data_IF_475228660401
#
_entry.id   IF_475228660401
#
_cell.length_a   1.000
_cell.length_b   1.000
_cell.length_c   1.000
_cell.angle_alpha   90.00
_cell.angle_beta   90.00
_cell.angle_gamma   90.00
#
_symmetry.space_group_name_H-M   'P 1'
#
loop_
_entity.id
_entity.type
_entity.pdbx_description
1 polymer ?
#
# COMPACT_ATOMS: atom_id res chain seq x y z
N UNK A 1 -65.75 -32.97 23.59
CA UNK A 1 -65.11 -31.23 24.14
C UNK A 1 -64.02 -31.16 24.94
N UNK A 2 -63.54 -30.22 24.38
CA UNK A 2 -62.02 -30.12 25.15
C UNK A 2 -61.98 -29.13 26.32
N UNK A 3 -61.60 -29.42 27.57
CA UNK A 3 -62.17 -28.81 28.42
C UNK A 3 -61.22 -27.37 28.57
N UNK A 4 -62.25 -26.45 29.23
CA UNK A 4 -61.70 -24.78 29.32
C UNK A 4 -60.21 -24.94 29.59
N UNK A 5 -59.74 -26.01 30.44
CA UNK A 5 -58.30 -25.90 31.09
C UNK A 5 -57.14 -26.28 30.39
N UNK A 6 -57.89 -27.03 29.29
CA UNK A 6 -56.91 -27.44 28.04
C UNK A 6 -56.53 -26.92 26.95
N UNK A 7 -58.01 -26.15 26.48
CA UNK A 7 -57.65 -24.65 25.87
C UNK A 7 -56.71 -23.96 26.25
N UNK A 8 -56.88 -23.15 27.68
CA UNK A 8 -55.65 -22.37 28.41
C UNK A 8 -54.07 -22.79 28.43
N UNK A 9 -54.15 -24.03 28.54
CA UNK A 9 -53.00 -24.82 28.55
C UNK A 9 -52.30 -24.86 27.07
N UNK A 10 -52.94 -24.86 26.06
CA UNK A 10 -52.62 -25.09 24.89
C UNK A 10 -51.97 -23.56 24.67
N UNK A 11 -53.03 -22.77 24.87
CA UNK A 11 -52.62 -21.29 24.41
C UNK A 11 -51.76 -20.72 25.50
N UNK A 12 -51.33 -20.69 26.60
CA UNK A 12 -50.15 -20.67 27.10
C UNK A 12 -49.21 -20.85 27.08
N UNK A 13 -49.03 -22.41 26.47
CA UNK A 13 -48.05 -23.82 26.31
C UNK A 13 -47.44 -22.63 24.34
N UNK A 14 -48.15 -22.52 23.62
CA UNK A 14 -47.59 -21.84 22.45
C UNK A 14 -47.48 -20.03 22.90
N UNK A 15 -47.93 -19.75 23.59
CA UNK A 15 -47.16 -18.18 24.02
C UNK A 15 -45.79 -19.00 24.03
N UNK A 16 -45.58 -19.35 24.62
CA UNK A 16 -43.93 -19.57 25.50
C UNK A 16 -43.08 -20.17 24.44
N UNK A 17 -43.91 -21.25 23.63
CA UNK A 17 -43.07 -21.37 22.64
C UNK A 17 -42.32 -20.69 21.70
N UNK A 18 -43.45 -19.95 21.69
CA UNK A 18 -43.67 -18.61 20.53
C UNK A 18 -42.80 -17.68 21.17
N UNK A 19 -42.77 -16.98 22.48
CA UNK A 19 -41.80 -16.44 22.67
C UNK A 19 -40.12 -16.65 22.64
N UNK A 20 -39.88 -17.82 22.93
CA UNK A 20 -38.77 -18.73 23.24
C UNK A 20 -38.06 -18.74 21.72
N UNK A 21 -39.12 -19.05 20.70
CA UNK A 21 -38.47 -19.30 19.16
C UNK A 21 -38.54 -17.49 18.47
N UNK A 22 -39.22 -17.05 19.00
CA UNK A 22 -38.41 -15.56 18.34
C UNK A 22 -37.27 -15.40 19.20
N UNK A 23 -36.84 -15.18 20.69
CA UNK A 23 -36.00 -14.64 21.25
C UNK A 23 -34.84 -15.64 20.52
N UNK A 24 -34.94 -16.95 20.26
CA UNK A 24 -33.63 -17.28 19.60
C UNK A 24 -33.51 -16.82 18.38
N UNK A 25 -34.79 -16.70 17.41
CA UNK A 25 -34.67 -16.08 15.78
C UNK A 25 -33.51 -14.75 16.34
N UNK A 26 -34.05 -14.25 17.25
CA UNK A 26 -33.76 -12.50 17.25
C UNK A 26 -31.82 -12.75 18.09
N UNK A 27 -31.78 -13.70 18.61
CA UNK A 27 -30.57 -14.20 19.09
C UNK A 27 -29.66 -14.49 17.83
N UNK A 28 -29.65 -15.30 17.62
CA UNK A 28 -29.89 -15.85 16.02
C UNK A 28 -29.04 -14.65 14.85
N UNK A 29 -30.27 -13.88 14.48
CA UNK A 29 -30.47 -12.91 13.54
C UNK A 29 -29.15 -11.63 14.21
N UNK A 30 -28.90 -11.40 15.99
CA UNK A 30 -27.92 -10.51 16.29
C UNK A 30 -26.70 -11.08 16.04
N UNK A 31 -26.48 -12.31 15.99
CA UNK A 31 -24.97 -12.83 16.36
C UNK A 31 -24.53 -12.89 14.66
N UNK A 32 -25.71 -12.89 13.63
CA UNK A 32 -25.25 -12.92 12.42
C UNK A 32 -24.87 -11.63 11.70
N UNK A 33 -25.58 -10.51 12.25
CA UNK A 33 -25.46 -8.86 11.66
C UNK A 33 -24.32 -8.99 12.38
N UNK A 34 -23.75 -8.95 13.81
CA UNK A 34 -22.86 -9.02 14.39
C UNK A 34 -21.14 -9.57 13.57
N UNK A 35 -21.63 -10.48 13.28
CA UNK A 35 -20.47 -11.09 12.28
C UNK A 35 -19.92 -10.40 10.65
N UNK A 36 -21.03 -9.68 10.07
CA UNK A 36 -21.08 -9.31 8.92
C UNK A 36 -20.30 -8.16 9.51
N UNK A 37 -20.89 -7.20 10.60
CA UNK A 37 -20.24 -6.20 10.93
C UNK A 37 -18.71 -5.95 11.29
N UNK A 38 -18.28 -6.72 12.04
CA UNK A 38 -17.20 -7.23 12.31
C UNK A 38 -16.12 -7.43 11.41
N UNK A 39 -16.61 -8.15 10.02
CA UNK A 39 -16.33 -8.51 9.27
C UNK A 39 -15.62 -7.46 8.08
N UNK A 40 -17.02 -6.27 7.95
CA UNK A 40 -16.73 -5.15 7.25
C UNK A 40 -15.44 -4.13 7.83
N UNK A 41 -15.45 -4.20 8.91
CA UNK A 41 -14.59 -3.41 9.73
C UNK A 41 -13.45 -3.78 9.59
N UNK A 42 -13.10 -5.22 9.73
CA UNK A 42 -11.44 -5.51 9.52
C UNK A 42 -11.07 -5.21 8.40
N UNK A 43 -12.30 -5.67 7.02
CA UNK A 43 -12.33 -5.14 5.67
C UNK A 43 -11.43 -3.54 5.32
N UNK A 44 -12.24 -3.23 5.96
CA UNK A 44 -12.53 -1.34 5.91
C UNK A 44 -10.71 -0.66 7.06
N UNK A 45 -10.48 -1.33 7.72
CA UNK A 45 -9.56 -0.67 8.97
C UNK A 45 -8.46 -1.51 7.21
N UNK A 46 -8.41 -2.69 7.16
CA UNK A 46 -7.05 -2.62 6.74
C UNK A 46 -6.87 -1.93 5.26
N UNK A 47 -8.09 -1.50 4.54
CA UNK A 47 -8.24 -0.85 3.24
C UNK A 47 -6.95 0.79 4.24
N UNK A 48 -7.31 1.02 5.32
CA UNK A 48 -6.67 2.24 5.67
C UNK A 48 -5.62 1.56 5.76
N UNK A 49 -4.98 0.86 6.50
CA UNK A 49 -3.67 0.06 6.35
C UNK A 49 -2.59 0.15 5.41
N UNK A 50 -3.37 -0.51 4.34
CA UNK A 50 -2.99 -0.69 2.66
C UNK A 50 -2.49 0.75 2.04
N UNK A 51 -3.37 1.42 2.51
CA UNK A 51 -3.14 3.17 1.78
C UNK A 51 -2.04 3.67 2.42
N UNK A 52 -2.10 3.75 4.09
CA UNK A 52 -0.80 4.21 4.76
C UNK A 52 0.35 3.49 4.26
N UNK A 53 0.60 2.11 3.99
CA UNK A 53 1.68 0.89 3.47
C UNK A 53 2.23 1.91 2.23
N UNK A 54 0.83 1.60 0.95
CA UNK A 54 1.47 2.14 -0.33
C UNK A 54 2.20 3.33 -0.36
N UNK A 55 2.06 4.66 0.61
CA UNK A 55 2.38 5.65 0.45
C UNK A 55 3.46 5.47 1.25
N UNK A 56 4.17 4.87 2.11
CA UNK A 56 5.64 4.94 2.61
C UNK A 56 6.29 3.95 1.80
N UNK A 57 5.41 2.84 0.65
CA UNK A 57 6.39 2.52 -0.43
C UNK A 57 6.75 3.35 -1.21
N UNK A 58 5.71 4.12 -1.75
CA UNK A 58 5.56 5.32 -3.30
C UNK A 58 6.69 6.12 -1.94
N UNK A 59 6.75 7.01 -0.89
CA UNK A 59 8.12 7.61 -0.63
C UNK A 59 9.69 6.95 -1.03
N UNK A 60 9.63 5.32 -0.48
CA UNK A 60 10.80 4.54 -0.84
C UNK A 60 11.32 4.67 -2.49
N UNK A 61 10.35 4.38 -3.15
CA UNK A 61 10.62 4.24 -4.46
C UNK A 61 10.85 6.07 -5.23
N UNK A 62 10.26 6.86 -4.55
CA UNK A 62 10.35 8.81 -4.88
C UNK A 62 12.07 8.69 -4.33
N UNK A 63 12.44 8.38 -3.50
CA UNK A 63 13.89 8.76 -2.95
C UNK A 63 15.31 8.25 -3.73
N UNK A 64 14.68 6.40 -3.77
CA UNK A 64 15.56 5.80 -4.87
C UNK A 64 15.47 6.26 -5.99
N UNK A 65 14.58 6.94 -6.88
CA UNK A 65 14.52 7.62 -7.82
C UNK A 65 15.44 9.08 -7.97
N UNK A 66 15.05 9.58 -6.72
CA UNK A 66 15.79 10.99 -6.17
C UNK A 66 17.81 10.82 -6.59
N UNK A 67 18.16 9.34 -6.17
CA UNK A 67 19.64 8.92 -5.62
C UNK A 67 20.10 8.75 -6.76
N UNK A 68 19.53 7.89 -7.76
CA UNK A 68 19.72 7.32 -8.96
C UNK A 68 20.51 8.14 -9.74
N UNK A 69 20.60 9.34 -10.19
CA UNK A 69 21.13 9.86 -11.35
C UNK A 69 22.57 10.62 -10.49
N UNK A 70 22.28 10.59 -9.64
CA UNK A 70 23.64 11.26 -9.14
C UNK A 70 24.74 10.29 -8.62
N UNK A 71 23.89 9.02 -8.26
CA UNK A 71 24.67 7.95 -7.79
C UNK A 71 25.21 7.41 -9.36
N UNK A 72 24.69 6.88 -10.17
CA UNK A 72 25.36 6.87 -11.87
C UNK A 72 26.42 7.65 -12.38
N UNK A 73 26.30 9.16 -12.13
CA UNK A 73 27.15 9.97 -12.71
C UNK A 73 28.58 10.46 -11.70
N UNK A 74 28.18 10.01 -9.85
CA UNK A 74 29.67 9.89 -9.37
C UNK A 74 30.18 8.69 -9.37
N UNK A 75 29.97 8.09 -9.28
CA UNK A 75 30.52 6.17 -9.89
C UNK A 75 31.34 6.46 -11.11
N UNK A 76 30.61 7.02 -12.23
CA UNK A 76 31.32 7.14 -13.49
C UNK A 76 32.62 8.36 -13.82
N UNK A 77 32.66 9.13 -12.67
CA UNK A 77 33.63 10.26 -12.54
C UNK A 77 34.75 9.33 -11.96
N UNK A 78 34.64 8.24 -11.68
CA UNK A 78 35.66 7.73 -10.34
C UNK A 78 36.12 7.73 -9.53
N UNK A 79 34.94 8.55 -8.49
CA UNK A 79 34.31 8.90 -7.11
C UNK A 79 33.33 7.53 -6.70
N UNK A 80 33.71 7.41 -4.74
CA UNK A 80 32.77 7.24 -4.52
C UNK A 80 31.97 7.62 -3.95
N UNK A 81 30.60 7.03 -4.24
CA UNK A 81 29.67 7.78 -3.60
C UNK A 81 28.83 6.83 -2.22
N UNK A 82 28.36 7.48 -1.40
CA UNK A 82 27.76 7.13 0.23
C UNK A 82 26.86 7.16 0.19
N UNK A 83 25.47 7.37 -0.91
CA UNK A 83 24.31 7.04 -0.82
C UNK A 83 24.24 5.87 -1.19
N UNK A 84 23.37 4.98 -0.49
CA UNK A 84 22.62 3.75 -0.91
C UNK A 84 21.33 3.68 -1.84
N UNK A 85 20.86 2.59 -2.60
CA UNK A 85 19.35 2.40 -2.65
C UNK A 85 18.42 1.42 -1.63
N UNK A 86 17.47 1.74 -1.44
CA UNK A 86 16.94 1.19 -0.11
C UNK A 86 15.75 0.28 -0.71
N UNK A 87 15.57 -0.94 0.18
CA UNK A 87 15.28 -1.80 -0.15
C UNK A 87 13.80 -1.51 0.50
N UNK A 88 12.16 -1.50 -1.08
CA UNK A 88 11.17 -1.11 -0.39
C UNK A 88 10.59 -1.98 1.00
N UNK A 89 9.85 -1.60 1.48
CA UNK A 89 8.99 -2.22 2.33
C UNK A 89 7.99 -2.95 2.03
N UNK A 90 7.86 -4.50 2.74
CA UNK A 90 7.13 -5.13 2.20
C UNK A 90 6.56 -6.36 3.16
N UNK A 91 5.07 -5.52 3.72
CA UNK A 91 4.47 -6.83 4.47
C UNK A 91 3.23 -7.40 4.01
N UNK A 92 2.90 -8.70 4.22
CA UNK A 92 2.67 -9.96 3.34
C UNK A 92 1.40 -10.24 4.10
N UNK A 93 1.21 -9.85 5.87
CA UNK A 93 -0.14 -9.74 6.66
C UNK A 93 -1.18 -9.50 5.82
N UNK A 94 -1.13 -8.58 5.21
CA UNK A 94 -2.59 -7.84 4.58
C UNK A 94 -3.30 -8.43 3.95
N UNK A 95 -3.21 -9.89 3.87
CA UNK A 95 -4.46 -10.20 2.67
C UNK A 95 -5.25 -11.20 3.33
N UNK A 96 -5.81 -11.38 4.25
CA UNK A 96 -6.22 -12.49 5.34
C UNK A 96 -8.03 -11.75 5.61
N UNK A 97 -7.87 -10.24 5.30
CA UNK A 97 -9.22 -9.82 5.39
C UNK A 97 -9.97 -8.83 4.08
N UNK A 98 -9.08 -8.95 3.19
CA UNK A 98 -9.23 -8.20 1.89
C UNK A 98 -10.46 -9.18 1.25
N UNK A 99 -11.81 -8.47 1.15
CA UNK A 99 -12.79 -9.07 -0.22
C UNK A 99 -12.41 -8.75 -1.31
N UNK A 100 -12.41 -7.69 -1.82
CA UNK A 100 -11.88 -7.47 -3.09
C UNK A 100 -10.89 -8.17 -4.44
N UNK A 101 -11.21 -8.99 -4.67
CA UNK A 101 -10.87 -10.37 -5.52
C UNK A 101 -9.57 -9.29 -6.91
N UNK A 102 -10.24 -8.57 -7.13
CA UNK A 102 -9.37 -7.95 -8.07
C UNK A 102 -8.57 -7.14 -7.40
N UNK A 103 -8.75 -6.14 -6.48
CA UNK A 103 -7.40 -5.78 -5.54
C UNK A 103 -6.39 -6.32 -5.46
N UNK A 104 -6.50 -8.13 -4.67
CA UNK A 104 -6.14 -8.74 -3.84
C UNK A 104 -4.85 -9.09 -5.11
N UNK A 105 -5.49 -9.41 -6.22
CA UNK A 105 -4.40 -9.56 -7.54
C UNK A 105 -4.05 -8.65 -7.75
N UNK A 106 -4.32 -7.50 -8.04
CA UNK A 106 -3.26 -6.39 -8.32
C UNK A 106 -2.22 -6.33 -6.96
N UNK A 107 -2.56 -6.18 -6.05
CA UNK A 107 -1.49 -6.32 -4.82
C UNK A 107 -0.68 -7.33 -5.03
N UNK A 108 -0.81 -8.41 -5.27
CA UNK A 108 -0.23 -10.13 -5.60
C UNK A 108 0.76 -9.93 -6.20
N UNK A 109 0.45 -9.26 -7.85
CA UNK A 109 1.15 -8.56 -8.67
C UNK A 109 2.29 -7.48 -8.66
N UNK A 110 1.74 -6.54 -7.81
CA UNK A 110 2.49 -5.24 -7.36
C UNK A 110 3.43 -6.04 -6.73
N UNK A 111 3.14 -6.78 -5.19
CA UNK A 111 3.98 -7.27 -4.01
C UNK A 111 5.24 -7.86 -4.78
N UNK A 112 4.90 -8.92 -5.75
CA UNK A 112 6.00 -9.42 -6.87
C UNK A 112 6.70 -8.89 -7.89
N UNK A 113 6.12 -7.90 -8.13
CA UNK A 113 7.09 -6.78 -8.95
C UNK A 113 8.52 -6.38 -8.12
N UNK A 114 8.03 -6.11 -6.68
CA UNK A 114 8.23 -5.16 -5.47
C UNK A 114 9.71 -6.06 -4.90
N UNK A 115 9.46 -7.34 -4.80
CA UNK A 115 10.53 -8.86 -4.19
C UNK A 115 11.44 -8.15 -5.41
N UNK A 116 10.95 -8.40 -6.84
CA UNK A 116 11.78 -8.89 -7.69
C UNK A 116 13.02 -7.36 -7.49
N UNK A 117 12.48 -6.25 -7.89
CA UNK A 117 12.89 -5.29 -7.79
C UNK A 117 13.93 -5.14 -6.34
N UNK A 118 13.66 -5.60 -4.89
CA UNK A 118 14.49 -5.49 -3.98
C UNK A 118 15.80 -6.86 -4.01
N UNK A 119 15.19 -7.67 -4.91
CA UNK A 119 16.36 -8.65 -5.15
C UNK A 119 17.52 -7.70 -6.31
N UNK A 120 17.30 -7.01 -6.82
CA UNK A 120 18.13 -6.59 -7.74
C UNK A 120 19.01 -5.01 -7.16
N UNK A 121 18.00 -4.20 -6.57
CA UNK A 121 18.82 -3.74 -5.62
C UNK A 121 19.63 -3.78 -4.71
N UNK A 122 19.61 -5.14 -4.06
CA UNK A 122 20.62 -5.93 -3.11
C UNK A 122 21.66 -6.48 -4.11
N UNK A 123 21.40 -6.79 -5.50
CA UNK A 123 22.25 -7.26 -6.54
C UNK A 123 23.44 -6.34 -6.45
N UNK A 124 22.89 -5.17 -7.32
CA UNK A 124 23.55 -3.35 -7.41
C UNK A 124 24.44 -3.21 -6.28
N UNK A 125 23.57 -3.34 -4.98
CA UNK A 125 24.23 -3.06 -3.70
C UNK A 125 25.47 -3.59 -3.58
N UNK A 126 25.40 -5.12 -3.67
CA UNK A 126 26.60 -5.89 -3.05
C UNK A 126 27.77 -5.92 -4.39
N UNK A 127 27.27 -5.58 -5.77
CA UNK A 127 28.53 -5.12 -6.54
C UNK A 127 29.05 -3.96 -6.40
N UNK A 128 27.94 -2.57 -6.26
CA UNK A 128 28.48 -1.71 -5.53
C UNK A 128 29.76 -1.90 -4.51
N UNK A 129 29.40 -2.44 -3.36
CA UNK A 129 30.15 -2.41 -2.45
C UNK A 129 31.19 -3.65 -2.64
N UNK A 130 31.79 -4.41 -3.04
CA UNK A 130 32.59 -4.54 -3.83
C UNK A 130 33.59 -4.26 -4.62
N UNK A 131 33.54 -3.25 -5.77
CA UNK A 131 33.98 -2.50 -6.31
C UNK A 131 35.08 -1.31 -5.47
N UNK A 132 33.77 -0.78 -4.77
CA UNK A 132 34.10 0.17 -3.68
C UNK A 132 35.36 -0.23 -3.23
N UNK A 133 35.03 -1.65 -2.34
CA UNK A 133 36.19 -2.35 -1.27
C UNK A 133 37.61 -2.48 -2.25
N UNK A 134 37.85 -2.99 -3.01
CA UNK A 134 38.98 -3.46 -4.18
C UNK A 134 39.01 -2.26 -4.75
N UNK A 135 38.26 -0.65 -4.87
CA UNK A 135 39.01 0.53 -5.04
C UNK A 135 40.33 0.92 -3.77
N UNK A 136 39.33 1.02 -3.11
CA UNK A 136 39.89 1.47 -1.36
C UNK A 136 41.10 0.67 -1.06
N UNK A 137 41.02 -0.65 -0.73
CA UNK A 137 42.19 -1.43 -0.82
C UNK A 137 43.54 -1.53 -2.03
N UNK A 138 42.97 -0.60 -2.73
CA UNK A 138 44.20 -0.41 -3.82
C UNK A 138 44.59 -1.86 -5.14
N UNK A 139 43.02 -2.94 -4.74
CA UNK A 139 43.20 -3.89 -5.79
C UNK A 139 42.60 -3.93 -6.97
N UNK A 140 42.35 -2.40 -7.58
CA UNK A 140 42.28 -2.21 -8.70
C UNK A 140 42.80 -0.22 -8.65
N UNK A 141 42.67 0.23 -9.82
CA UNK A 141 42.99 1.32 -9.79
C UNK A 141 41.94 2.37 -10.43
N UNK A 142 42.44 3.11 -10.52
CA UNK A 142 41.23 4.48 -11.27
C UNK A 142 40.18 3.63 -11.96
N UNK A 143 40.85 3.70 -13.16
CA UNK A 143 40.46 3.31 -14.44
C UNK A 143 39.64 1.60 -13.79
N UNK A 144 40.25 0.93 -13.72
CA UNK A 144 39.73 -0.50 -13.43
C UNK A 144 37.89 0.08 -12.20
N UNK A 145 38.04 1.07 -11.69
CA UNK A 145 37.21 1.12 -11.39
C UNK A 145 35.80 1.88 -11.86
N UNK A 146 36.13 2.52 -12.77
CA UNK A 146 35.03 3.33 -13.84
C UNK A 146 34.71 2.21 -14.84
N UNK A 147 35.62 1.13 -15.45
CA UNK A 147 35.28 0.15 -15.77
C UNK A 147 33.90 -1.07 -15.29
N UNK A 148 34.48 -1.32 -14.15
CA UNK A 148 33.18 -2.07 -13.04
C UNK A 148 32.12 -0.91 -13.12
N UNK A 149 32.22 0.37 -12.46
CA UNK A 149 31.03 1.17 -12.16
C UNK A 149 30.23 1.57 -13.51
N UNK A 150 30.67 1.70 -14.94
CA UNK A 150 30.23 1.03 -15.91
C UNK A 150 28.71 0.30 -16.57
N UNK A 151 29.43 -0.67 -15.94
CA UNK A 151 28.46 -1.89 -15.68
C UNK A 151 27.36 -1.85 -14.24
N UNK A 152 28.00 -1.35 -13.29
CA UNK A 152 26.84 -1.01 -12.28
C UNK A 152 26.07 -0.08 -12.78
N UNK A 153 26.64 1.18 -13.32
CA UNK A 153 25.84 2.35 -13.94
C UNK A 153 24.42 1.40 -15.03
N UNK A 154 24.80 1.06 -15.91
CA UNK A 154 23.78 0.04 -16.33
C UNK A 154 22.45 -0.21 -15.61
N UNK A 155 22.81 -1.33 -15.01
CA UNK A 155 21.79 -1.63 -14.10
C UNK A 155 21.14 -1.12 -13.38
N UNK A 156 21.41 0.25 -13.35
CA UNK A 156 21.02 1.24 -12.46
C UNK A 156 20.39 2.06 -13.00
N UNK A 157 20.27 1.88 -14.72
CA UNK A 157 19.59 2.49 -15.20
C UNK A 157 18.14 1.34 -15.16
N UNK A 158 18.00 0.37 -15.53
CA UNK A 158 17.01 -0.38 -15.52
C UNK A 158 16.23 -0.36 -13.96
N UNK A 159 17.10 -0.46 -12.72
CA UNK A 159 16.26 -0.14 -11.74
C UNK A 159 15.69 1.27 -11.87
N UNK A 160 16.14 2.12 -12.41
CA UNK A 160 15.40 3.34 -12.43
C UNK A 160 13.92 3.52 -13.41
N UNK A 161 14.25 2.68 -14.75
CA UNK A 161 12.87 2.72 -15.25
C UNK A 161 11.85 1.91 -14.74
N UNK A 162 12.37 0.47 -13.67
CA UNK A 162 11.49 0.03 -12.89
C UNK A 162 10.80 0.59 -11.71
N UNK A 163 11.78 1.13 -11.30
CA UNK A 163 11.30 2.37 -9.87
C UNK A 163 9.94 3.22 -10.62
N UNK A 164 10.11 3.66 -11.80
CA UNK A 164 9.31 4.55 -12.52
C UNK A 164 7.93 4.04 -12.87
N UNK A 165 7.88 2.78 -13.30
CA UNK A 165 6.58 1.62 -13.68
C UNK A 165 6.15 1.72 -11.93
N UNK A 166 6.94 1.10 -11.00
CA UNK A 166 6.08 0.71 -10.07
C UNK A 166 5.58 2.03 -9.29
N UNK A 167 6.59 3.05 -9.35
CA UNK A 167 5.49 4.66 -8.82
C UNK A 167 3.94 4.77 -9.24
N UNK A 168 4.00 4.46 -11.04
CA UNK A 168 2.48 4.89 -11.17
C UNK A 168 1.72 3.51 -10.84
N UNK A 169 2.32 2.08 -10.48
CA UNK A 169 1.29 1.47 -10.03
C UNK A 169 0.93 1.57 -8.62
N UNK A 170 1.85 2.24 -7.91
CA UNK A 170 1.61 2.46 -6.66
C UNK A 170 0.05 3.59 -6.35
N UNK A 171 0.32 4.61 -7.33
CA UNK A 171 -0.46 5.83 -7.40
C UNK A 171 -1.62 5.33 -7.81
N UNK A 172 -2.07 3.69 -8.80
CA UNK A 172 -2.86 3.39 -9.19
C UNK A 172 -3.46 2.56 -7.88
N UNK A 173 -2.70 1.84 -7.18
CA UNK A 173 -3.33 0.82 -6.50
C UNK A 173 -3.98 1.77 -4.82
N UNK A 174 -3.70 2.93 -4.81
CA UNK A 174 -3.83 3.95 -3.50
C UNK A 174 -5.01 4.74 -4.50
N UNK A 175 -4.95 4.77 -5.38
CA UNK A 175 -6.41 5.44 -6.18
C UNK A 175 -7.50 4.30 -6.10
N UNK A 176 -7.89 3.07 -6.13
CA UNK A 176 -8.56 1.94 -6.22
C UNK A 176 -8.74 1.60 -4.72
N UNK A 177 -7.52 1.92 -3.51
CA UNK A 177 -7.52 1.46 -2.35
C UNK A 177 -8.91 2.86 -1.38
N UNK A 178 -8.50 3.81 -2.33
CA UNK A 178 -9.39 4.89 -1.78
C UNK A 178 -10.96 5.22 -2.00
N UNK A 179 -10.78 4.61 -3.59
CA UNK A 179 -12.39 4.40 -3.89
C UNK A 179 -12.79 3.50 -3.27
N UNK A 180 -12.45 2.21 -3.25
CA UNK A 180 -12.93 1.58 -2.02
C UNK A 180 -13.22 1.80 -0.48
N UNK A 181 -12.03 2.44 0.37
CA UNK A 181 -12.53 3.02 1.49
C UNK A 181 -13.94 3.75 1.54
N UNK A 182 -13.68 4.79 0.60
CA UNK A 182 -15.19 5.36 0.22
C UNK A 182 -16.39 4.96 -0.11
N UNK A 183 -16.39 3.56 -0.78
CA UNK A 183 -17.94 2.45 -0.98
C UNK A 183 -17.76 1.68 0.20
N UNK A 184 -17.13 1.44 1.02
CA UNK A 184 -16.83 -0.20 1.80
C UNK A 184 -16.84 0.06 3.17
N UNK A 185 -17.42 1.73 3.34
CA UNK A 185 -17.91 2.35 5.09
C UNK A 185 -18.94 1.38 5.75
N UNK A 186 -18.37 0.79 6.75
CA UNK A 186 -19.38 -0.16 7.36
C UNK A 186 -20.57 0.45 8.09
N UNK A 187 -21.81 -0.41 7.81
CA UNK A 187 -23.21 -0.16 7.59
C UNK A 187 -23.26 1.10 9.06
N UNK A 188 -23.30 0.82 10.22
CA UNK A 188 -23.44 1.64 11.29
C UNK A 188 -23.51 3.18 11.18
N UNK A 189 -22.91 3.68 9.93
CA UNK A 189 -22.69 4.92 9.74
C UNK A 189 -23.82 5.24 8.40
N UNK A 190 -24.61 4.63 7.93
CA UNK A 190 -25.71 4.76 6.93
C UNK A 190 -26.86 3.84 7.27
N UNK A 191 -27.88 3.97 7.87
CA UNK A 191 -28.89 3.15 7.79
C UNK A 191 -29.49 1.85 6.00
N UNK A 192 -28.76 2.24 5.33
CA UNK A 192 -29.06 2.62 3.48
C UNK A 192 -28.88 1.16 3.03
N UNK A 193 -28.22 0.09 3.30
CA UNK A 193 -27.41 -0.75 2.84
C UNK A 193 -27.17 -2.15 2.91
N UNK A 194 -28.81 -2.88 3.70
CA UNK A 194 -28.14 -4.36 3.43
C UNK A 194 -28.25 -5.18 2.41
N UNK A 195 -27.69 -4.33 1.00
CA UNK A 195 -26.87 -5.21 0.08
C UNK A 195 -25.44 -4.53 -0.39
N UNK A 196 -24.55 -5.04 0.08
CA UNK A 196 -23.11 -4.42 -0.08
C UNK A 196 -22.52 -5.64 -1.28
N UNK A 197 -23.05 -5.19 -2.44
CA UNK A 197 -22.66 -5.33 -3.48
C UNK A 197 -21.35 -4.85 -3.87
N UNK A 198 -20.04 -5.37 -3.90
CA UNK A 198 -18.80 -4.48 -4.08
C UNK A 198 -19.26 -3.90 -5.94
N UNK A 199 -19.63 -2.81 -5.85
CA UNK A 199 -19.70 -2.75 -7.46
C UNK A 199 -18.31 -2.51 -8.00
N UNK A 200 -17.83 -2.73 -9.56
CA UNK A 200 -17.03 -2.65 -9.92
C UNK A 200 -16.20 -1.25 -9.94
N UNK A 201 -15.13 -0.84 -9.91
CA UNK A 201 -14.60 0.76 -9.65
C UNK A 201 -15.02 1.32 -11.69
N UNK A 202 -15.41 2.23 -11.02
CA UNK A 202 -15.61 2.69 -12.58
C UNK A 202 -14.27 3.60 -13.29
N UNK A 203 -13.95 3.40 -14.67
CA UNK A 203 -12.59 3.90 -14.93
C UNK A 203 -12.47 5.46 -14.91
N UNK A 204 -13.79 5.98 -14.94
CA UNK A 204 -14.09 7.60 -14.99
C UNK A 204 -13.89 8.28 -13.16
N UNK A 205 -14.03 7.39 -12.82
CA UNK A 205 -13.84 7.35 -10.93
C UNK A 205 -12.23 7.31 -10.68
N UNK A 206 -11.45 6.24 -11.25
CA UNK A 206 -10.40 6.09 -10.73
C UNK A 206 -9.34 7.04 -11.42
N UNK A 207 -9.79 7.59 -12.92
CA UNK A 207 -8.66 8.27 -13.28
C UNK A 207 -9.05 9.38 -12.56
N UNK A 208 -10.06 10.35 -12.08
CA UNK A 208 -10.63 11.47 -11.34
C UNK A 208 -9.77 11.30 -10.24
N UNK A 209 -9.75 10.38 -9.34
CA UNK A 209 -8.95 9.89 -8.02
C UNK A 209 -6.95 10.49 -8.21
N UNK A 210 -6.51 9.24 -10.00
CA UNK A 210 -5.11 9.08 -9.67
C UNK A 210 -5.16 10.81 -10.03
N UNK A 211 -5.89 11.65 -11.04
CA UNK A 211 -5.43 12.80 -11.40
C UNK A 211 -5.48 13.61 -9.58
N UNK A 212 -6.04 13.89 -9.10
CA UNK A 212 -6.35 14.23 -7.26
C UNK A 212 -5.00 13.68 -6.92
N UNK A 213 -4.39 12.33 -6.35
CA UNK A 213 -3.45 12.19 -6.35
C UNK A 213 -2.14 12.73 -6.79
N UNK A 214 -1.83 12.68 -7.87
CA UNK A 214 -0.89 13.32 -8.83
C UNK A 214 -0.97 15.31 -8.37
N UNK A 215 -2.17 15.48 -7.78
CA UNK A 215 -1.91 17.05 -6.99
C UNK A 215 -1.55 17.13 -6.03
N UNK A 216 -2.16 15.90 -4.99
CA UNK A 216 -1.55 15.83 -3.55
C UNK A 216 -0.16 16.25 -3.58
N UNK A 217 0.25 14.83 -4.51
CA UNK A 217 2.10 14.20 -4.47
C UNK A 217 2.60 15.89 -5.18
N UNK A 218 2.13 16.45 -6.15
CA UNK A 218 3.15 18.01 -6.67
C UNK A 218 3.01 18.51 -5.43
N UNK A 219 2.13 18.92 -4.82
CA UNK A 219 1.36 20.32 -3.51
C UNK A 219 2.22 20.37 -2.80
N UNK A 220 2.80 18.43 -2.07
CA UNK A 220 3.42 18.35 -1.14
C UNK A 220 4.74 18.24 -1.56
N UNK A 221 5.66 17.93 -2.80
CA UNK A 221 6.48 18.21 -3.11
C UNK A 221 6.84 19.81 -3.17
N UNK A 222 6.18 20.50 -3.80
CA UNK A 222 6.58 21.93 -3.57
C UNK A 222 6.23 22.91 -2.22
N UNK A 223 5.17 22.27 -1.63
CA UNK A 223 5.69 22.93 -0.03
C UNK A 223 7.03 22.43 0.45
N UNK A 224 7.60 21.32 0.39
CA UNK A 224 8.23 20.79 0.66
C UNK A 224 9.88 21.48 -0.01
N UNK A 225 9.72 21.42 -0.70
CA UNK A 225 10.98 22.15 -1.50
C UNK A 225 10.92 23.90 -0.72
N UNK A 226 9.72 24.63 -0.17
CA UNK A 226 10.00 25.82 0.04
C UNK A 226 10.15 26.11 1.33
N UNK A 227 9.94 25.03 1.79
CA UNK A 227 10.34 25.11 3.82
C UNK A 227 11.86 24.56 3.53
N UNK A 228 12.57 23.79 3.02
CA UNK A 228 13.56 22.89 2.74
C UNK A 228 14.66 24.48 2.20
N UNK A 229 14.42 24.96 1.56
CA UNK A 229 14.70 26.81 0.58
C UNK A 229 14.55 27.56 2.06
N UNK A 230 13.86 27.87 2.77
CA UNK A 230 13.66 28.58 3.63
C UNK A 230 14.77 28.26 4.72
N UNK A 231 14.83 27.23 5.04
CA UNK A 231 15.35 26.89 6.46
C UNK A 231 17.05 27.37 5.61
N UNK A 232 17.60 26.61 4.52
CA UNK A 232 18.73 27.03 4.38
C UNK A 232 19.25 28.20 3.89
N UNK A 233 18.15 29.39 3.86
CA UNK A 233 18.26 30.92 3.38
C UNK A 233 18.86 31.45 4.91
N UNK A 234 17.36 30.86 6.13
CA UNK A 234 17.32 30.86 7.55
C UNK A 234 18.93 30.44 8.61
N UNK A 235 19.74 29.69 7.53
CA UNK A 235 21.20 29.37 7.93
C UNK A 235 22.21 29.78 7.59
N UNK A 236 22.17 30.54 6.17
CA UNK A 236 23.23 31.16 5.43
C UNK A 236 23.75 30.16 4.39
N UNK A 237 22.91 28.70 4.70
CA UNK A 237 23.45 27.40 3.55
C UNK A 237 23.41 27.74 2.29
N UNK A 238 22.79 28.97 2.00
CA UNK A 238 23.38 28.92 0.23
C UNK A 238 24.14 29.34 -0.03
N UNK A 239 25.04 28.50 -0.72
CA UNK A 239 26.22 28.45 -1.71
C UNK A 239 25.94 30.00 -3.02
#
# INVERSE_FOLDING_TARGET
MISEWQQNLIVQGFGAFAGAFFAFLFLRLSEFLTKIYQRELKHYNLLVNLETQLNEIGDVIHDNIYVLPNFRRVILSGNIYFNNLHQIPMDKGHYENLYDIDLINDLFIYYYEVRKLNDDIQTATCGYQEIKNAFIQKNINKSGYVINAQLLADNLKFIEAFLVKLQKDTVLLIAKVRIRIKMDKPLGTKLQFFFVRSSKINDVQLQKEITNLNKEIESTKTASQEEIERVLKENNLTS
#
